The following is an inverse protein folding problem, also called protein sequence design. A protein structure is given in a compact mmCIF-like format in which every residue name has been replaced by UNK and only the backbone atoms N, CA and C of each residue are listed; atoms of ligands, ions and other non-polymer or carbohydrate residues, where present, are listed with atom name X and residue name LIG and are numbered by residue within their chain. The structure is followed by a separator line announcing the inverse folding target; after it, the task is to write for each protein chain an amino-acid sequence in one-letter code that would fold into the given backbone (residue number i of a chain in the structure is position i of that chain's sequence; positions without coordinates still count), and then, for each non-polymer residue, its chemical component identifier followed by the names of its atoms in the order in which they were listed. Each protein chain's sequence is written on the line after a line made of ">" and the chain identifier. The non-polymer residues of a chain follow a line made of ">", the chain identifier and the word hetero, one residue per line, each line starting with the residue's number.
data_IF_698775182306
#
_entry.id   IF_698775182306
#
_cell.length_a   1.000
_cell.length_b   1.000
_cell.length_c   1.000
_cell.angle_alpha   90.00
_cell.angle_beta   90.00
_cell.angle_gamma   90.00
#
_symmetry.space_group_name_H-M   'P 1'
#
loop_
_entity.id
_entity.type
_entity.pdbx_description
1 polymer ?
#
# COMPACT_ATOMS: atom_id res chain seq x y z
N UNK A 1 -11.73 -34.28 26.92
CA UNK A 1 -12.64 -33.86 26.18
C UNK A 1 -12.08 -32.49 25.89
N UNK A 2 -11.51 -32.19 24.57
CA UNK A 2 -11.10 -31.26 24.16
C UNK A 2 -11.71 -29.79 24.57
N UNK A 3 -12.06 -28.74 25.03
CA UNK A 3 -12.72 -27.32 24.82
C UNK A 3 -12.51 -27.11 23.70
N UNK A 4 -13.32 -27.61 22.55
CA UNK A 4 -13.69 -26.27 21.82
C UNK A 4 -13.87 -24.95 22.12
N UNK A 5 -13.21 -24.25 21.44
CA UNK A 5 -13.16 -23.00 21.72
C UNK A 5 -14.25 -22.10 21.31
N UNK A 6 -15.03 -21.11 21.36
CA UNK A 6 -16.20 -20.21 20.55
C UNK A 6 -15.91 -20.27 19.01
N UNK A 7 -16.72 -20.86 18.36
CA UNK A 7 -17.15 -20.79 16.85
C UNK A 7 -17.11 -19.45 16.74
N UNK A 8 -16.46 -18.30 16.59
CA UNK A 8 -16.50 -17.05 16.18
C UNK A 8 -16.92 -17.60 14.43
N UNK A 9 -18.07 -17.47 14.55
CA UNK A 9 -18.68 -17.64 12.75
C UNK A 9 -18.24 -16.60 12.13
N UNK A 10 -17.72 -16.95 11.08
CA UNK A 10 -16.19 -16.36 10.46
C UNK A 10 -17.43 -15.94 9.29
N UNK A 11 -18.37 -15.15 9.25
CA UNK A 11 -18.82 -13.96 8.18
C UNK A 11 -18.06 -13.72 7.40
N UNK A 12 -18.60 -13.75 5.80
CA UNK A 12 -17.68 -12.90 4.28
C UNK A 12 -19.07 -12.06 4.15
N UNK A 13 -18.87 -10.86 4.21
CA UNK A 13 -19.57 -9.87 3.27
C UNK A 13 -19.04 -9.51 2.16
N UNK A 14 -20.43 -9.46 1.32
CA UNK A 14 -20.15 -8.83 -0.19
C UNK A 14 -20.55 -7.28 -0.42
N UNK A 15 -19.56 -6.72 -0.71
CA UNK A 15 -19.76 -5.38 -1.58
C UNK A 15 -19.67 -5.31 -2.73
N UNK A 16 -20.66 -4.34 -3.31
CA UNK A 16 -20.64 -4.21 -5.00
C UNK A 16 -20.38 -2.37 -5.07
N UNK A 17 -20.01 -2.18 -6.44
CA UNK A 17 -20.02 -0.84 -6.42
C UNK A 17 -20.63 -0.66 -8.02
N UNK A 18 -21.76 -0.02 -8.02
CA UNK A 18 -22.59 -0.35 -9.03
C UNK A 18 -22.27 0.07 -10.31
N UNK A 19 -21.45 1.45 -9.71
CA UNK A 19 -20.86 2.53 -11.12
C UNK A 19 -19.44 1.79 -11.43
N UNK A 20 -18.78 1.26 -10.73
CA UNK A 20 -17.50 -0.09 -11.70
C UNK A 20 -18.22 -1.12 -12.09
N UNK A 21 -19.10 -2.05 -11.66
CA UNK A 21 -19.51 -2.86 -12.04
C UNK A 21 -18.15 -3.96 -11.40
N UNK A 22 -18.29 -3.70 -10.56
CA UNK A 22 -16.75 -4.49 -9.02
C UNK A 22 -17.95 -4.82 -7.99
N UNK A 23 -17.48 -5.67 -7.47
CA UNK A 23 -17.29 -6.70 -6.19
C UNK A 23 -16.26 -7.53 -5.46
N UNK A 24 -16.23 -6.92 -3.97
CA UNK A 24 -14.84 -6.97 -3.14
C UNK A 24 -15.96 -7.86 -1.92
N UNK A 25 -15.20 -9.20 -1.62
CA UNK A 25 -15.58 -10.22 -0.80
C UNK A 25 -14.30 -9.69 0.64
N UNK A 26 -14.97 -9.45 1.56
CA UNK A 26 -14.11 -9.22 2.75
C UNK A 26 -14.81 -10.20 4.35
N UNK A 27 -13.80 -10.58 4.88
CA UNK A 27 -14.26 -11.03 6.34
C UNK A 27 -14.51 -10.35 6.78
N UNK A 28 -14.53 -10.38 8.39
CA UNK A 28 -15.26 -9.64 9.39
C UNK A 28 -13.72 -9.19 10.26
N UNK A 29 -12.94 -10.25 9.89
CA UNK A 29 -11.09 -9.84 10.13
C UNK A 29 -10.48 -8.43 9.63
N UNK A 30 -10.57 -9.07 8.15
CA UNK A 30 -10.44 -7.99 7.10
C UNK A 30 -11.35 -6.73 7.21
N UNK A 31 -12.38 -6.79 7.38
CA UNK A 31 -12.74 -4.94 8.12
C UNK A 31 -12.51 -4.99 9.24
N UNK A 32 -12.01 -5.75 9.93
CA UNK A 32 -11.53 -5.05 11.81
C UNK A 32 -12.77 -4.36 12.36
N UNK A 33 -12.12 -4.41 13.49
CA UNK A 33 -12.99 -4.16 14.68
C UNK A 33 -13.53 -3.04 15.09
N UNK A 34 -13.05 -1.67 14.02
CA UNK A 34 -13.92 -0.64 13.99
C UNK A 34 -14.52 -0.04 13.32
N UNK A 35 -14.96 -0.71 12.39
CA UNK A 35 -15.60 -0.55 10.66
C UNK A 35 -15.00 0.33 9.97
N UNK A 36 -13.95 1.05 10.35
CA UNK A 36 -13.73 2.33 9.18
C UNK A 36 -13.82 1.96 8.41
N UNK A 37 -13.33 0.38 7.91
CA UNK A 37 -12.85 0.13 6.41
C UNK A 37 -14.24 0.14 5.50
N UNK A 38 -15.02 -0.54 6.42
CA UNK A 38 -16.76 -0.40 5.82
C UNK A 38 -17.40 0.78 5.36
N UNK A 39 -16.81 1.69 6.52
CA UNK A 39 -17.10 3.04 5.82
C UNK A 39 -16.58 3.93 4.90
N UNK A 40 -15.47 3.42 5.32
CA UNK A 40 -14.18 4.06 3.46
C UNK A 40 -14.74 3.29 2.22
N UNK A 41 -15.27 1.87 2.55
CA UNK A 41 -15.65 2.02 1.15
C UNK A 41 -17.13 2.04 0.58
N UNK A 42 -18.16 2.24 1.45
CA UNK A 42 -19.19 3.28 1.21
C UNK A 42 -19.09 4.82 0.88
N UNK A 43 -17.97 5.23 1.25
CA UNK A 43 -17.54 6.72 0.92
C UNK A 43 -16.68 6.71 -0.61
N UNK A 44 -16.35 5.30 -0.91
CA UNK A 44 -16.11 4.84 -2.14
C UNK A 44 -16.79 4.49 -2.76
N UNK A 45 -18.27 4.87 -3.08
CA UNK A 45 -19.40 3.60 -3.90
C UNK A 45 -20.09 2.75 -3.60
N UNK A 46 -19.70 1.85 -2.65
CA UNK A 46 -19.22 0.21 -2.22
C UNK A 46 -20.75 0.00 -1.23
N UNK A 47 -21.81 -0.63 -1.42
CA UNK A 47 -22.68 -1.09 -0.42
C UNK A 47 -22.27 -2.11 -0.74
N UNK A 48 -22.68 -2.47 0.41
CA UNK A 48 -23.42 -4.13 0.94
C UNK A 48 -24.44 -4.86 0.51
N UNK A 49 -24.00 -5.99 -0.26
CA UNK A 49 -25.13 -6.79 -1.21
C UNK A 49 -25.51 -7.97 0.07
N UNK A 50 -24.17 -8.23 0.87
CA UNK A 50 -24.22 -9.26 1.36
C UNK A 50 -23.35 -9.67 2.75
N UNK A 51 -23.58 -10.08 4.05
CA UNK A 51 -22.79 -9.62 4.81
C UNK A 51 -22.84 -11.31 5.77
N UNK A 52 -23.45 -12.33 5.44
CA UNK A 52 -23.73 -13.16 6.18
C UNK A 52 -23.53 -14.84 5.54
N UNK A 53 -22.51 -14.22 4.25
CA UNK A 53 -21.82 -15.81 3.86
C UNK A 53 -21.11 -16.49 5.30
N UNK A 54 -21.23 -17.67 4.75
CA UNK A 54 -20.47 -18.57 5.53
C UNK A 54 -18.95 -19.27 4.98
N UNK A 55 -18.65 -18.52 3.63
CA UNK A 55 -17.68 -18.70 3.18
C UNK A 55 -17.21 -17.74 1.99
N UNK A 56 -16.08 -17.70 1.91
CA UNK A 56 -15.70 -16.54 0.35
C UNK A 56 -15.91 -17.37 -0.43
N UNK A 57 -15.96 -18.46 -0.91
CA UNK A 57 -16.09 -19.43 -1.91
C UNK A 57 -18.22 -19.07 -2.26
N UNK A 58 -18.81 -19.21 -1.32
CA UNK A 58 -19.94 -19.16 -1.02
C UNK A 58 -20.49 -17.30 -1.83
N UNK A 59 -19.60 -16.75 -1.26
CA UNK A 59 -20.24 -15.42 -1.48
C UNK A 59 -19.39 -14.75 -2.60
N UNK A 60 -18.41 -15.31 -3.57
CA UNK A 60 -17.85 -14.98 -4.68
C UNK A 60 -19.40 -15.49 -5.69
N UNK A 61 -19.36 -17.28 -5.36
CA UNK A 61 -20.28 -18.02 -6.11
C UNK A 61 -22.02 -16.96 -6.53
N UNK A 62 -22.38 -16.69 -5.18
CA UNK A 62 -23.67 -15.60 -5.23
C UNK A 62 -23.40 -14.56 -6.13
N UNK A 63 -22.71 -14.12 -6.13
CA UNK A 63 -21.81 -12.92 -7.36
C UNK A 63 -22.15 -13.56 -8.72
N UNK A 64 -21.35 -14.68 -8.76
CA UNK A 64 -21.39 -15.18 -10.38
C UNK A 64 -22.81 -15.51 -11.17
N UNK A 65 -23.82 -16.21 -9.64
CA UNK A 65 -25.14 -16.72 -10.16
C UNK A 65 -25.95 -15.38 -10.39
N UNK A 66 -26.10 -14.29 -9.24
CA UNK A 66 -27.13 -13.62 -9.03
C UNK A 66 -26.45 -12.02 -9.83
N UNK A 67 -25.22 -11.64 -10.12
CA UNK A 67 -24.42 -10.71 -10.54
C UNK A 67 -23.50 -10.73 -11.54
N UNK A 68 -24.11 -11.98 -12.81
CA UNK A 68 -22.89 -11.94 -13.48
C UNK A 68 -22.22 -10.84 -14.23
N UNK A 69 -22.50 -9.50 -14.57
CA UNK A 69 -21.84 -8.56 -15.29
C UNK A 69 -20.86 -8.25 -14.56
N UNK A 70 -21.33 -8.00 -13.07
CA UNK A 70 -20.13 -7.63 -11.98
C UNK A 70 -18.63 -8.73 -11.49
N UNK A 71 -17.91 -7.83 -12.51
CA UNK A 71 -16.36 -8.74 -11.44
C UNK A 71 -15.84 -8.02 -10.29
N UNK A 72 -15.07 -9.29 -10.20
CA UNK A 72 -14.30 -9.18 -8.73
C UNK A 72 -13.38 -7.80 -8.54
N UNK A 73 -13.69 -7.06 -7.49
CA UNK A 73 -12.39 -6.13 -7.50
C UNK A 73 -11.38 -6.58 -7.60
N UNK A 74 -10.22 -6.03 -8.46
CA UNK A 74 -9.22 -6.09 -8.91
C UNK A 74 -8.33 -4.44 -9.62
N UNK A 75 -7.39 -4.42 -8.96
CA UNK A 75 -6.47 -3.18 -8.56
C UNK A 75 -5.48 -3.33 -9.84
N UNK A 76 -5.46 -2.77 -10.77
CA UNK A 76 -4.45 -3.00 -11.73
C UNK A 76 -3.23 -1.86 -12.33
N UNK A 77 -2.14 -2.03 -12.30
CA UNK A 77 -1.02 -0.94 -13.05
C UNK A 77 -1.28 -0.50 -14.02
N UNK A 78 -1.42 1.03 -13.96
CA UNK A 78 -1.19 1.84 -15.07
C UNK A 78 0.09 2.97 -15.07
N UNK A 79 0.32 3.43 -15.98
CA UNK A 79 1.47 4.20 -16.19
C UNK A 79 0.62 5.21 -15.79
N UNK A 80 1.99 6.17 -14.74
CA UNK A 80 1.54 7.70 -14.57
C UNK A 80 2.97 8.76 -14.73
N UNK A 81 2.89 9.88 -15.28
CA UNK A 81 3.82 10.61 -15.30
C UNK A 81 4.38 11.09 -13.71
N UNK A 82 5.45 12.06 -13.48
CA UNK A 82 5.42 12.04 -11.98
C UNK A 82 4.89 12.96 -11.78
N UNK A 83 4.43 13.95 -12.22
CA UNK A 83 3.13 15.29 -12.09
C UNK A 83 1.87 14.31 -11.72
N UNK A 84 1.08 13.58 -12.67
CA UNK A 84 -0.07 13.16 -12.20
C UNK A 84 0.47 12.16 -10.83
N UNK A 85 1.83 11.59 -10.16
CA UNK A 85 2.01 10.90 -8.66
C UNK A 85 2.07 12.01 -7.86
N UNK A 86 2.96 12.86 -8.07
CA UNK A 86 2.84 14.30 -7.54
C UNK A 86 1.46 15.04 -6.90
N UNK A 87 0.67 15.23 -7.60
CA UNK A 87 -1.02 15.70 -7.63
C UNK A 87 -1.83 14.94 -7.11
N UNK A 88 -1.08 13.14 -6.88
CA UNK A 88 -2.00 12.52 -6.29
C UNK A 88 -1.74 12.46 -4.95
N UNK A 89 -0.12 12.68 -4.68
CA UNK A 89 0.47 12.76 -3.02
C UNK A 89 -0.13 13.81 -2.47
N UNK A 90 0.16 15.00 -3.24
CA UNK A 90 -0.40 16.18 -2.80
C UNK A 90 -1.80 16.46 -1.97
N UNK A 91 -2.68 15.62 -2.61
CA UNK A 91 -3.81 15.61 -2.54
C UNK A 91 -4.40 14.93 -1.65
N UNK A 92 -3.76 13.81 -1.48
CA UNK A 92 -4.14 12.47 -0.99
C UNK A 92 -3.01 11.88 0.63
N UNK A 93 -2.31 12.34 0.42
CA UNK A 93 -1.00 12.13 1.48
C UNK A 93 -1.02 12.56 2.92
N UNK A 94 -1.52 12.38 3.77
CA UNK A 94 -1.77 12.89 5.10
C UNK A 94 -0.39 13.15 5.96
N UNK A 95 0.75 13.33 5.77
CA UNK A 95 1.68 13.25 6.50
C UNK A 95 2.90 14.57 5.66
N UNK A 96 3.08 13.95 4.21
CA UNK A 96 4.38 14.75 3.05
C UNK A 96 3.50 15.04 2.05
N UNK A 97 4.69 16.32 1.60
CA UNK A 97 4.38 16.48 0.03
C UNK A 97 4.88 15.81 -0.74
N UNK A 98 4.88 16.13 -2.05
CA UNK A 98 5.40 15.04 -2.85
C UNK A 98 6.90 15.57 -3.36
N UNK A 99 7.57 14.79 -3.43
CA UNK A 99 9.22 14.68 -3.00
C UNK A 99 9.71 15.30 -4.74
N UNK A 100 10.88 16.38 -4.36
CA UNK A 100 10.99 17.14 -5.60
C UNK A 100 11.73 16.35 -7.14
N UNK A 101 11.85 15.17 -6.65
CA UNK A 101 12.24 14.43 -7.87
C UNK A 101 11.89 12.74 -7.74
N UNK A 102 11.94 12.14 -8.96
CA UNK A 102 11.89 10.05 -9.08
C UNK A 102 12.93 9.81 -10.02
N UNK A 103 13.49 8.54 -9.83
CA UNK A 103 13.82 7.55 -10.64
C UNK A 103 12.69 6.82 -11.53
N UNK A 104 11.67 6.76 -10.92
CA UNK A 104 10.64 6.22 -11.50
C UNK A 104 9.19 6.37 -10.54
N UNK A 105 8.14 6.48 -11.09
CA UNK A 105 6.58 6.37 -10.57
C UNK A 105 5.93 5.03 -10.97
N UNK A 106 4.85 4.66 -10.02
CA UNK A 106 4.00 3.28 -10.29
C UNK A 106 2.96 3.86 -10.10
N UNK A 107 1.86 3.74 -11.01
CA UNK A 107 0.32 4.15 -10.38
C UNK A 107 -0.76 2.79 -10.44
N UNK A 108 -1.85 2.63 -9.81
CA UNK A 108 -2.20 1.53 -9.36
C UNK A 108 -4.09 2.13 -9.74
N UNK A 109 -4.68 1.75 -10.09
CA UNK A 109 -6.03 1.92 -10.94
C UNK A 109 -7.13 0.77 -10.75
N UNK A 110 -8.38 1.41 -9.96
CA UNK A 110 -9.29 0.16 -9.58
C UNK A 110 -10.40 0.07 -11.20
N UNK A 111 -9.57 0.66 -12.63
CA UNK A 111 -10.08 0.20 -13.42
C UNK A 111 -10.87 1.45 -14.17
N UNK A 112 -11.07 2.81 -13.70
CA UNK A 112 -11.37 3.73 -13.83
C UNK A 112 -10.54 5.21 -13.62
N UNK A 113 -10.52 5.10 -12.12
CA UNK A 113 -9.63 6.21 -11.94
C UNK A 113 -8.45 5.50 -11.19
N UNK A 114 -7.19 6.61 -10.91
CA UNK A 114 -5.94 6.10 -10.06
C UNK A 114 -6.16 6.18 -8.77
N UNK A 115 -6.05 5.25 -7.72
CA UNK A 115 -6.63 5.04 -6.65
C UNK A 115 -5.10 4.87 -5.84
N UNK A 116 -4.15 4.58 -6.55
CA UNK A 116 -2.81 4.85 -5.76
C UNK A 116 -1.64 4.79 -6.26
N UNK A 117 -0.32 5.64 -6.22
CA UNK A 117 0.90 5.71 -6.44
C UNK A 117 2.13 5.49 -5.52
N UNK A 118 3.30 5.19 -6.40
CA UNK A 118 4.54 4.52 -5.33
C UNK A 118 5.44 5.56 -5.98
N UNK A 119 6.32 6.83 -5.53
CA UNK A 119 7.39 7.26 -6.65
C UNK A 119 8.42 6.55 -5.52
N UNK A 120 9.60 6.20 -6.26
CA UNK A 120 10.48 6.10 -6.24
C UNK A 120 11.95 6.78 -6.66
N UNK A 121 13.24 6.86 -5.54
CA UNK A 121 14.03 8.13 -5.92
C UNK A 121 15.42 8.02 -4.74
N UNK A 122 15.98 8.69 -5.07
CA UNK A 122 17.65 8.42 -4.56
C UNK A 122 17.13 8.85 -3.01
N UNK A 123 18.16 7.90 -1.95
CA UNK A 123 17.39 7.70 -0.96
C UNK A 123 17.86 9.69 -0.63
N UNK A 124 17.12 9.63 0.30
CA UNK A 124 16.94 10.86 1.40
C UNK A 124 18.37 10.86 2.26
N UNK A 125 18.36 9.68 3.07
CA UNK A 125 19.51 9.91 3.44
C UNK A 125 21.25 10.00 2.62
N UNK A 126 21.82 10.54 3.17
CA UNK A 126 23.24 10.54 2.17
C UNK A 126 24.37 9.94 2.32
N UNK A 127 23.85 8.93 3.79
CA UNK A 127 24.75 7.36 3.88
C UNK A 127 24.20 6.45 3.44
N UNK A 128 23.02 6.31 2.66
CA UNK A 128 22.62 5.11 1.80
C UNK A 128 22.40 5.41 0.73
N UNK A 129 22.81 6.68 0.00
CA UNK A 129 22.85 6.96 -1.80
C UNK A 129 24.04 6.58 -1.76
N UNK A 130 24.38 5.08 -1.97
CA UNK A 130 25.42 4.55 -2.81
C UNK A 130 25.40 4.44 -4.19
N UNK A 131 25.09 5.31 -4.79
CA UNK A 131 24.53 4.58 -6.08
C UNK A 131 23.25 3.23 -6.54
N UNK A 132 23.42 2.06 -5.73
CA UNK A 132 23.17 0.71 -5.40
C UNK A 132 21.77 0.70 -4.85
N UNK A 133 21.52 1.91 -4.04
CA UNK A 133 20.21 1.92 -3.44
C UNK A 133 19.25 2.96 -3.42
N UNK A 134 18.13 2.58 -3.70
CA UNK A 134 17.15 2.90 -4.11
C UNK A 134 15.47 3.45 -3.21
N UNK A 135 14.93 4.70 -2.87
CA UNK A 135 14.39 4.39 -1.71
C UNK A 135 12.98 4.86 -2.31
N UNK A 136 11.61 3.94 -1.57
CA UNK A 136 10.53 4.57 -2.13
C UNK A 136 10.39 5.58 -0.97
N UNK A 137 9.95 7.32 -1.65
CA UNK A 137 10.18 8.27 -1.27
C UNK A 137 8.97 8.39 -0.68
N UNK A 138 8.04 8.21 -1.53
CA UNK A 138 6.26 8.07 -1.42
C UNK A 138 5.57 6.90 -1.37
N UNK A 139 4.63 7.01 -1.02
CA UNK A 139 3.53 5.73 -1.45
C UNK A 139 2.16 6.25 -0.76
N UNK A 140 1.19 6.36 -1.82
CA UNK A 140 0.19 7.10 -1.44
C UNK A 140 -1.07 6.15 -2.39
N UNK A 141 -1.89 5.91 -1.17
CA UNK A 141 -3.56 4.87 -1.74
C UNK A 141 -4.30 5.44 -1.14
N UNK A 142 -5.72 4.98 -1.60
CA UNK A 142 -7.25 5.31 -1.11
C UNK A 142 -6.84 3.99 0.20
N UNK A 143 -7.26 3.97 1.23
CA UNK A 143 -7.18 3.35 2.45
C UNK A 143 -8.35 2.21 2.45
N UNK A 144 -9.56 2.22 1.32
CA UNK A 144 -10.55 1.55 1.08
C UNK A 144 -9.82 0.33 0.24
N UNK A 145 -8.95 0.19 -0.61
CA UNK A 145 -8.29 -0.50 -1.53
C UNK A 145 -7.04 -1.53 -0.90
N UNK A 146 -7.72 -2.75 -0.41
CA UNK A 146 -6.56 -3.70 0.56
C UNK A 146 -5.42 -4.16 -0.43
N UNK A 147 -4.70 -4.51 -0.21
CA UNK A 147 -3.08 -4.78 -0.61
C UNK A 147 -2.70 -3.94 -1.86
N UNK A 148 -3.35 -2.70 -1.99
CA UNK A 148 -2.99 -1.49 -2.98
C UNK A 148 -1.39 -1.37 -2.33
N UNK A 149 -1.02 -1.37 -1.04
CA UNK A 149 0.65 -1.06 -0.85
C UNK A 149 1.43 -2.07 -1.59
N UNK A 150 0.88 -3.12 -1.14
CA UNK A 150 1.47 -4.23 -0.91
C UNK A 150 2.34 -4.44 -2.52
N UNK A 151 0.82 -4.28 -3.38
CA UNK A 151 1.07 -4.91 -4.80
C UNK A 151 2.37 -3.46 -5.25
N UNK A 152 2.19 -2.49 -4.64
CA UNK A 152 2.92 -1.03 -5.43
C UNK A 152 4.63 -1.43 -4.78
N UNK A 153 4.45 -2.26 -3.62
CA UNK A 153 5.61 -2.21 -3.09
C UNK A 153 6.64 -3.39 -4.12
N UNK A 154 6.02 -4.33 -4.28
CA UNK A 154 6.24 -5.78 -4.91
C UNK A 154 6.48 -5.15 -6.75
N UNK A 155 5.75 -3.89 -7.38
CA UNK A 155 6.01 -3.77 -8.25
C UNK A 155 7.12 -3.28 -8.50
N UNK A 156 7.47 -1.95 -7.35
CA UNK A 156 8.59 -1.24 -7.33
C UNK A 156 9.97 -2.10 -7.50
N UNK A 157 9.99 -3.37 -6.48
CA UNK A 157 11.22 -4.20 -6.42
C UNK A 157 11.36 -4.63 -7.49
N UNK A 158 10.29 -4.80 -8.83
CA UNK A 158 10.72 -5.91 -10.06
C UNK A 158 11.25 -5.07 -10.56
N UNK A 159 10.52 -3.66 -10.76
CA UNK A 159 11.87 -2.41 -11.50
C UNK A 159 12.80 -2.04 -10.83
N UNK A 160 12.68 -1.96 -9.76
CA UNK A 160 14.31 -1.87 -8.75
C UNK A 160 15.45 -2.64 -9.39
N UNK A 161 15.04 -3.52 -9.57
CA UNK A 161 15.89 -4.69 -10.01
C UNK A 161 16.17 -4.92 -11.24
N UNK A 162 14.84 -4.54 -12.35
CA UNK A 162 15.46 -4.24 -13.11
C UNK A 162 16.66 -2.92 -13.63
N UNK A 163 16.00 -1.82 -13.29
CA UNK A 163 17.28 -1.13 -13.38
C UNK A 163 18.65 -1.16 -12.87
N UNK A 164 19.26 -1.86 -12.46
CA UNK A 164 20.31 -2.59 -11.24
C UNK A 164 20.41 -2.51 -9.76
N UNK A 165 19.20 -1.65 -9.36
CA UNK A 165 19.21 -1.43 -8.07
C UNK A 165 19.78 -2.98 -7.62
N UNK A 166 20.71 -2.94 -5.88
CA UNK A 166 20.88 -3.90 -5.18
C UNK A 166 19.70 -4.01 -4.40
N UNK A 167 19.47 -3.05 -3.94
CA UNK A 167 18.76 -2.70 -2.61
C UNK A 167 17.60 -1.97 -2.43
N UNK A 168 16.46 -2.08 -2.42
CA UNK A 168 15.01 -0.77 -2.13
C UNK A 168 15.26 -0.64 -0.65
N UNK A 169 14.74 0.43 -0.16
CA UNK A 169 14.49 1.05 1.26
C UNK A 169 13.15 1.36 1.27
N UNK A 170 12.81 2.01 2.39
CA UNK A 170 11.81 2.55 2.62
C UNK A 170 11.75 3.09 4.27
N UNK A 171 10.66 4.01 4.47
CA UNK A 171 10.74 4.59 6.09
C UNK A 171 9.32 4.43 6.42
N UNK A 172 8.69 4.12 7.53
CA UNK A 172 7.33 3.81 8.18
C UNK A 172 7.24 4.59 9.60
N UNK A 173 6.34 5.22 9.82
CA UNK A 173 6.63 5.61 11.12
C UNK A 173 6.46 4.62 12.56
N UNK A 174 6.59 5.01 13.55
CA UNK A 174 6.95 4.32 14.23
C UNK A 174 5.67 3.07 15.18
N UNK A 175 4.67 3.99 14.83
CA UNK A 175 3.40 3.52 15.03
C UNK A 175 2.64 2.06 14.21
N UNK A 176 3.33 2.79 12.97
CA UNK A 176 3.22 1.84 11.67
C UNK A 176 3.84 0.73 11.43
N UNK A 177 2.98 -0.56 12.01
CA UNK A 177 3.58 -2.12 11.88
C UNK A 177 4.25 -2.46 10.50
N UNK A 178 4.14 -1.88 9.91
CA UNK A 178 4.46 -2.66 8.12
C UNK A 178 4.17 -3.92 7.33
N UNK A 179 3.11 -4.11 7.86
CA UNK A 179 2.70 -5.57 7.07
C UNK A 179 2.36 -5.50 6.13
N UNK A 180 2.29 -4.54 5.42
CA UNK A 180 2.02 -4.56 4.06
C UNK A 180 3.82 -4.92 3.59
N UNK A 181 4.99 -4.21 3.90
CA UNK A 181 6.33 -4.29 3.71
C UNK A 181 6.75 -6.17 3.83
N UNK A 182 6.18 -6.66 5.11
CA UNK A 182 6.54 -7.68 6.11
C UNK A 182 6.04 -8.58 4.41
N UNK A 183 4.72 -8.44 3.74
CA UNK A 183 3.87 -9.21 2.98
C UNK A 183 5.01 -9.05 1.42
N UNK A 184 5.64 -7.85 1.24
CA UNK A 184 7.00 -8.28 0.02
C UNK A 184 8.03 -9.02 0.79
N UNK A 185 8.64 -9.03 1.73
CA UNK A 185 9.52 -9.69 1.90
C UNK A 185 10.96 -8.76 2.48
N UNK A 186 10.55 -7.60 2.77
CA UNK A 186 10.74 -6.39 3.57
C UNK A 186 11.83 -7.04 4.92
N UNK A 187 12.90 -6.68 5.24
CA UNK A 187 13.32 -6.95 6.30
C UNK A 187 13.48 -5.44 7.29
N UNK A 188 13.13 -5.43 8.92
CA UNK A 188 12.98 -4.60 9.22
C UNK A 188 14.43 -3.83 9.47
N UNK A 189 15.52 -2.70 9.69
CA UNK A 189 16.72 -2.68 9.64
C UNK A 189 16.88 -1.83 11.19
N UNK A 190 16.14 -1.49 11.59
CA UNK A 190 16.18 -0.44 12.93
C UNK A 190 15.37 0.45 13.03
N UNK A 191 15.13 1.38 14.05
CA UNK A 191 14.79 2.60 14.36
C UNK A 191 15.55 3.51 13.71
N UNK A 192 15.30 4.67 12.94
CA UNK A 192 15.92 6.12 12.43
C UNK A 192 15.45 6.89 14.13
N UNK A 193 16.54 7.77 15.05
CA UNK A 193 16.12 9.08 15.64
C UNK A 193 14.93 9.97 15.36
N UNK A 194 15.01 9.56 13.95
CA UNK A 194 14.36 11.21 13.28
C UNK A 194 14.85 11.85 13.30
N UNK A 195 14.51 13.69 13.63
CA UNK A 195 15.17 14.89 13.47
C UNK A 195 14.18 15.81 12.19
N UNK A 196 15.54 16.69 13.05
CA UNK A 196 15.52 18.18 11.56
C UNK A 196 16.41 17.77 10.47
N UNK A 197 16.17 18.01 9.42
CA UNK A 197 17.12 18.41 8.45
C UNK A 197 18.09 19.63 8.04
N UNK A 198 17.02 20.99 9.64
CA UNK A 198 17.60 21.75 9.49
C UNK A 198 19.26 22.21 10.04
N UNK A 199 20.19 23.10 9.14
CA UNK A 199 21.75 23.49 10.12
C UNK A 199 21.58 24.61 9.84
N UNK A 200 22.40 25.09 11.16
CA UNK A 200 23.19 26.53 10.93
C UNK A 200 23.37 27.15 9.54
N UNK A 201 24.23 26.16 8.61
CA UNK A 201 24.62 26.47 7.54
C UNK A 201 23.57 25.79 6.57
N UNK A 202 22.79 25.53 6.88
CA UNK A 202 21.07 24.95 5.74
C UNK A 202 20.40 25.32 6.01
N UNK A 203 19.37 26.45 6.43
CA UNK A 203 18.28 26.26 6.83
C UNK A 203 17.35 25.87 5.96
N UNK A 204 16.25 24.92 6.72
CA UNK A 204 15.21 23.81 6.00
C UNK A 204 14.36 23.78 6.90
N UNK A 205 13.22 24.68 6.17
CA UNK A 205 12.04 23.94 7.33
C UNK A 205 11.49 22.31 7.14
N UNK A 206 10.85 22.10 7.71
CA UNK A 206 10.68 20.36 8.17
C UNK A 206 9.14 20.43 8.28
N UNK A 207 8.76 19.26 6.54
CA UNK A 207 7.29 19.28 6.55
C UNK A 207 6.93 17.71 6.47
N UNK A 208 7.64 17.11 7.42
CA UNK A 208 7.29 15.76 7.89
C UNK A 208 7.48 15.38 9.08
N UNK A 209 6.97 14.51 10.06
CA UNK A 209 6.92 14.07 10.87
C UNK A 209 8.64 14.03 11.29
N UNK A 210 8.60 14.13 12.65
CA UNK A 210 10.60 14.68 13.28
C UNK A 210 10.54 13.24 14.19
N UNK A 211 9.31 12.67 14.14
CA UNK A 211 9.60 11.68 15.13
C UNK A 211 10.37 10.16 15.09
N UNK A 212 10.54 9.51 15.50
CA UNK A 212 11.61 8.13 15.05
C UNK A 212 10.38 7.72 13.78
N UNK A 213 11.29 6.80 13.14
CA UNK A 213 10.78 6.30 11.41
C UNK A 213 11.53 4.74 11.88
N UNK A 214 10.94 3.56 11.55
CA UNK A 214 11.04 2.48 11.62
C UNK A 214 12.14 1.96 10.16
N UNK A 215 12.91 1.70 9.34
CA UNK A 215 13.63 1.56 8.44
C UNK A 215 13.69 0.06 7.98
N UNK A 216 13.21 -0.13 6.59
CA UNK A 216 13.05 -1.32 6.31
C UNK A 216 13.25 -1.36 4.84
N UNK A 217 14.41 -2.65 4.38
CA UNK A 217 15.16 -3.38 3.81
C UNK A 217 14.77 -4.33 2.99
N UNK A 218 14.98 -3.97 1.42
CA UNK A 218 14.32 -5.37 0.62
C UNK A 218 15.87 -5.85 0.18
N UNK A 219 16.45 -6.91 -0.17
CA UNK A 219 17.89 -7.30 -1.16
C UNK A 219 17.37 -7.32 -2.09
N UNK A 220 17.81 -7.01 -3.67
CA UNK A 220 16.88 -7.22 -4.38
C UNK A 220 18.18 -8.04 -5.71
N UNK A 221 19.31 -8.04 -4.54
CA UNK A 221 20.65 -9.01 -5.40
C UNK A 221 20.19 -10.39 -5.80
N UNK A 222 20.13 -11.12 -7.23
CA UNK A 222 19.60 -12.16 -7.19
C UNK A 222 21.13 -13.40 -6.40
N UNK A 223 20.46 -14.18 -5.30
CA UNK A 223 21.57 -14.90 -5.09
C UNK A 223 22.42 -15.62 -6.09
N UNK A 224 22.82 -15.24 -6.93
CA UNK A 224 23.94 -15.67 -7.53
C UNK A 224 25.68 -15.97 -7.20
N UNK A 225 25.13 -17.34 -6.74
CA UNK A 225 26.47 -18.29 -6.10
C UNK A 225 26.99 -18.62 -8.04
N UNK A 226 28.07 -18.13 -8.31
CA UNK A 226 29.05 -18.72 -9.20
C UNK A 226 28.53 -18.01 -10.96
#
# INVERSE_FOLDING_TARGET
>A
MVSAGPITDQFYWVFANNELERYIVLSVEELGSSHSLRWEMMNEGFHVLWDSSRSRKQAIRYMELYYPDYKKFESVPVPVTFREACDFVNKHHRHHPAPQGMKFALGLSNGRELIGVLIAGRPVSRLRDNRKTIEVTRLCVHSAYKNACSKLYASAARIAKEMGYQMLITYTLEEEDGGSLRGVGFQFIGVTPGGSWHSKSRSRQDRHPMGPKRAWSLNLSSSQEE
#
